data_IF_537054907333
#
_entry.id   IF_537054907333
#
_cell.length_a   1.000
_cell.length_b   1.000
_cell.length_c   1.000
_cell.angle_alpha   90.00
_cell.angle_beta   90.00
_cell.angle_gamma   90.00
#
_symmetry.space_group_name_H-M   'P 1'
#
loop_
_entity.id
_entity.type
_entity.pdbx_description
1 polymer ?
#
# COMPACT_ATOMS: atom_id res chain seq x y z
N UNK A 1 -24.89 -15.56 6.84
CA UNK A 1 -25.12 -16.85 7.44
C UNK A 1 -26.93 -17.79 6.50
N UNK A 2 -26.21 -17.74 4.90
CA UNK A 2 -27.52 -18.35 4.33
C UNK A 2 -27.19 -19.66 3.73
N UNK A 3 -27.27 -20.45 4.63
CA UNK A 3 -28.07 -22.53 3.58
C UNK A 3 -27.01 -22.21 2.69
N UNK A 4 -25.93 -22.90 2.74
CA UNK A 4 -25.13 -24.35 2.78
C UNK A 4 -26.18 -25.34 1.91
N UNK A 5 -26.85 -25.23 1.32
CA UNK A 5 -28.16 -26.64 1.17
C UNK A 5 -28.33 -27.40 -0.38
N UNK A 6 -27.07 -27.21 -1.07
CA UNK A 6 -26.92 -28.20 -1.84
C UNK A 6 -26.02 -29.12 -1.74
N UNK A 7 -25.75 -30.12 -1.00
CA UNK A 7 -25.28 -31.26 -0.97
C UNK A 7 -24.91 -32.10 -2.15
N UNK A 8 -24.26 -31.38 -2.80
CA UNK A 8 -23.46 -32.22 -4.41
C UNK A 8 -23.02 -33.55 -3.16
N UNK A 9 -23.11 -34.73 -3.83
CA UNK A 9 -22.40 -35.77 -3.79
C UNK A 9 -21.34 -36.06 -3.72
N UNK A 10 -20.21 -35.49 -3.02
CA UNK A 10 -18.54 -35.68 -2.63
C UNK A 10 -18.66 -36.87 -2.16
N UNK A 11 -19.67 -37.93 -1.80
CA UNK A 11 -19.21 -39.55 -1.87
C UNK A 11 -18.83 -40.40 -2.42
N UNK A 12 -18.09 -39.97 -3.47
CA UNK A 12 -16.97 -40.56 -4.77
C UNK A 12 -15.70 -40.41 -4.07
N UNK A 13 -15.44 -38.87 -3.43
CA UNK A 13 -14.04 -38.52 -3.24
C UNK A 13 -13.55 -38.96 -1.76
N UNK A 14 -14.36 -39.32 -0.94
CA UNK A 14 -14.68 -39.76 0.12
C UNK A 14 -14.59 -41.41 0.17
N UNK A 15 -15.10 -41.73 -0.41
CA UNK A 15 -14.97 -43.25 -0.55
C UNK A 15 -13.61 -43.78 -1.38
N UNK A 16 -12.87 -42.87 -2.09
CA UNK A 16 -11.66 -43.04 -2.76
C UNK A 16 -10.82 -43.19 -2.07
N UNK A 17 -10.80 -42.32 -1.32
CA UNK A 17 -9.86 -41.79 -0.04
C UNK A 17 -9.85 -43.32 1.01
N UNK A 18 -10.77 -43.78 1.50
CA UNK A 18 -11.51 -44.97 2.17
C UNK A 18 -11.17 -46.00 1.63
N UNK A 19 -10.87 -46.33 0.65
CA UNK A 19 -11.13 -47.78 0.09
C UNK A 19 -9.85 -48.39 0.42
N UNK A 20 -8.39 -48.14 0.31
CA UNK A 20 -7.31 -48.71 0.31
C UNK A 20 -7.27 -49.04 1.91
N UNK A 21 -7.65 -48.33 2.74
CA UNK A 21 -8.21 -48.47 4.31
C UNK A 21 -8.90 -49.34 4.51
N UNK A 22 -9.65 -49.42 3.79
CA UNK A 22 -10.57 -50.29 4.29
C UNK A 22 -10.83 -51.81 3.67
N UNK A 23 -9.70 -51.78 2.50
CA UNK A 23 -9.20 -53.02 1.96
C UNK A 23 -8.74 -54.09 3.30
N UNK A 24 -7.46 -52.70 3.54
CA UNK A 24 -6.24 -53.51 4.25
C UNK A 24 -7.16 -53.96 5.73
N UNK A 25 -8.04 -53.12 5.99
CA UNK A 25 -8.44 -53.35 7.35
C UNK A 25 -8.97 -55.03 7.12
N UNK A 26 -9.69 -55.20 6.06
CA UNK A 26 -10.65 -56.35 5.94
C UNK A 26 -10.00 -57.66 5.69
N UNK A 27 -8.37 -56.92 5.01
CA UNK A 27 -7.65 -58.03 5.11
C UNK A 27 -7.00 -58.49 6.32
N UNK A 28 -7.02 -57.73 7.18
CA UNK A 28 -6.96 -57.90 8.97
C UNK A 28 -8.17 -58.97 9.30
N UNK A 29 -9.04 -58.51 9.28
CA UNK A 29 -10.01 -58.79 9.80
C UNK A 29 -10.08 -60.11 9.22
N UNK A 30 -10.20 -60.17 8.68
CA UNK A 30 -10.22 -61.97 7.60
C UNK A 30 -9.10 -63.07 7.92
N UNK A 31 -8.19 -62.12 8.51
CA UNK A 31 -7.44 -63.13 9.11
C UNK A 31 -7.66 -63.24 10.69
N UNK A 32 -7.88 -62.36 11.25
CA UNK A 32 -8.61 -62.69 12.34
C UNK A 32 -9.87 -63.80 12.44
N UNK A 33 -10.58 -63.93 11.88
CA UNK A 33 -11.34 -64.83 11.12
C UNK A 33 -10.95 -66.94 10.70
N UNK A 34 -9.52 -66.24 10.32
CA UNK A 34 -9.16 -67.26 10.11
C UNK A 34 -8.98 -68.11 8.82
N UNK A 35 -9.69 -67.31 7.82
CA UNK A 35 -9.75 -67.24 6.48
C UNK A 35 -8.28 -67.28 5.75
N UNK A 36 -7.43 -66.38 5.88
CA UNK A 36 -6.01 -66.43 6.17
C UNK A 36 -5.28 -66.52 7.07
N UNK A 37 -3.76 -67.68 6.59
CA UNK A 37 -3.20 -68.02 7.80
C UNK A 37 -1.98 -66.66 8.20
N UNK A 38 -2.95 -66.33 9.16
CA UNK A 38 -2.29 -65.10 9.90
C UNK A 38 -3.32 -64.36 11.20
N UNK A 39 -2.00 -65.12 12.46
CA UNK A 39 -2.81 -65.47 13.57
C UNK A 39 -2.80 -63.48 13.89
N UNK A 40 -3.92 -63.33 14.39
CA UNK A 40 -4.60 -61.89 14.60
C UNK A 40 -5.10 -61.94 16.12
N UNK A 41 -4.56 -61.27 16.83
CA UNK A 41 -5.17 -60.89 18.56
C UNK A 41 -6.88 -60.20 17.94
N UNK A 42 -7.58 -60.25 18.92
CA UNK A 42 -8.88 -59.15 19.03
C UNK A 42 -8.36 -58.41 19.17
N UNK A 43 -7.59 -57.75 20.52
CA UNK A 43 -7.06 -55.91 20.85
C UNK A 43 -6.30 -55.89 19.10
N UNK A 44 -5.46 -56.09 18.67
CA UNK A 44 -4.91 -56.05 17.28
C UNK A 44 -6.00 -55.39 16.48
N UNK A 45 -7.37 -56.18 16.31
CA UNK A 45 -8.05 -55.77 15.42
C UNK A 45 -9.11 -54.21 15.68
N UNK A 46 -9.03 -54.47 17.11
CA UNK A 46 -9.37 -52.97 17.77
C UNK A 46 -8.88 -52.20 17.65
N UNK A 47 -7.73 -52.50 18.07
CA UNK A 47 -6.70 -50.98 17.76
C UNK A 47 -6.63 -50.48 16.37
N UNK A 48 -6.37 -51.52 15.27
CA UNK A 48 -6.82 -50.95 13.82
C UNK A 48 -7.84 -50.16 13.56
N UNK A 49 -9.17 -50.62 13.88
CA UNK A 49 -10.47 -50.45 14.21
C UNK A 49 -10.74 -49.08 14.33
N UNK A 50 -9.86 -48.36 16.09
CA UNK A 50 -10.15 -47.31 16.42
C UNK A 50 -8.96 -46.27 15.33
N UNK A 51 -8.03 -46.73 15.00
CA UNK A 51 -7.18 -45.45 14.35
C UNK A 51 -7.56 -45.25 12.54
N UNK A 52 -8.86 -46.71 12.38
CA UNK A 52 -9.35 -46.46 10.85
C UNK A 52 -11.18 -45.62 11.51
N UNK A 53 -10.81 -45.14 12.24
CA UNK A 53 -12.25 -44.54 12.59
C UNK A 53 -11.80 -42.90 13.04
N UNK A 54 -10.40 -43.07 13.61
CA UNK A 54 -10.38 -41.25 13.42
C UNK A 54 -9.80 -41.28 12.22
N UNK A 55 -8.94 -42.00 10.97
CA UNK A 55 -8.95 -41.40 10.10
C UNK A 55 -9.57 -41.26 9.13
N UNK A 56 -10.99 -41.60 9.17
CA UNK A 56 -12.30 -41.43 8.68
C UNK A 56 -13.12 -39.62 9.13
N UNK A 57 -12.52 -39.72 10.21
CA UNK A 57 -13.31 -38.38 10.37
C UNK A 57 -12.20 -37.22 9.55
N UNK A 58 -10.66 -37.53 10.02
CA UNK A 58 -10.11 -36.47 9.13
C UNK A 58 -10.21 -36.06 7.53
N UNK A 59 -10.79 -37.49 6.94
CA UNK A 59 -10.81 -37.36 5.68
C UNK A 59 -11.86 -36.20 5.26
N UNK A 60 -12.93 -35.53 6.02
CA UNK A 60 -13.38 -34.11 5.51
C UNK A 60 -12.41 -33.22 5.08
N UNK A 61 -11.57 -33.11 6.14
CA UNK A 61 -10.71 -32.25 5.99
C UNK A 61 -9.50 -32.26 4.90
N UNK A 62 -9.40 -33.26 3.91
CA UNK A 62 -8.24 -33.52 2.97
C UNK A 62 -8.56 -32.51 1.90
N UNK A 63 -7.82 -32.10 0.92
CA UNK A 63 -7.62 -31.09 0.29
C UNK A 63 -8.52 -31.63 -1.07
N UNK A 64 -8.43 -33.37 -1.14
CA UNK A 64 -9.06 -34.19 -2.71
C UNK A 64 -10.78 -33.99 -2.13
N UNK A 65 -11.04 -33.88 -0.78
CA UNK A 65 -12.54 -33.97 -0.52
C UNK A 65 -12.87 -32.59 -0.41
N UNK A 66 -12.28 -31.92 -0.12
CA UNK A 66 -11.95 -29.75 0.37
C UNK A 66 -13.08 -29.16 -1.42
N UNK A 67 -11.91 -29.70 -2.30
CA UNK A 67 -12.41 -28.90 -3.26
C UNK A 67 -13.66 -29.26 -4.54
N UNK A 68 -14.24 -30.53 -3.89
CA UNK A 68 -15.44 -31.29 -4.59
C UNK A 68 -16.39 -30.18 -4.31
N UNK A 69 -16.24 -30.02 -2.69
CA UNK A 69 -17.05 -28.90 -2.09
C UNK A 69 -17.41 -27.92 -2.40
N UNK A 70 -15.82 -27.21 -2.86
CA UNK A 70 -15.63 -25.68 -3.59
C UNK A 70 -16.58 -25.88 -4.81
N UNK A 71 -15.81 -27.13 -6.00
CA UNK A 71 -16.48 -26.85 -6.87
C UNK A 71 -18.37 -26.74 -7.17
N UNK A 72 -18.53 -27.66 -6.25
CA UNK A 72 -20.07 -28.11 -5.89
C UNK A 72 -21.12 -26.55 -5.61
N UNK A 73 -19.73 -25.66 -5.01
CA UNK A 73 -20.57 -24.32 -4.66
C UNK A 73 -20.04 -23.51 -5.44
N UNK A 74 -19.93 -23.79 -6.53
CA UNK A 74 -19.51 -22.76 -7.75
C UNK A 74 -20.69 -21.76 -8.70
N UNK A 75 -21.40 -21.36 -8.81
CA UNK A 75 -22.55 -20.20 -8.42
C UNK A 75 -22.13 -19.65 -7.54
N UNK A 76 -22.29 -20.38 -5.80
CA UNK A 76 -21.87 -19.32 -4.96
C UNK A 76 -21.05 -18.63 -4.83
N UNK A 77 -19.30 -18.98 -4.95
CA UNK A 77 -18.24 -18.31 -5.57
C UNK A 77 -18.35 -17.75 -6.21
N UNK A 78 -19.05 -17.72 -7.85
CA UNK A 78 -19.32 -16.86 -8.78
C UNK A 78 -19.83 -15.66 -8.27
N UNK A 79 -20.92 -15.44 -7.44
CA UNK A 79 -21.98 -14.94 -7.24
C UNK A 79 -20.94 -13.68 -6.01
N UNK A 80 -20.52 -14.18 -5.32
CA UNK A 80 -19.53 -13.61 -4.21
C UNK A 80 -18.51 -13.12 -4.74
N UNK A 81 -18.12 -13.29 -5.64
CA UNK A 81 -16.91 -12.85 -6.27
C UNK A 81 -17.76 -11.72 -7.65
N UNK A 82 -18.44 -11.53 -8.46
CA UNK A 82 -19.10 -10.76 -8.57
C UNK A 82 -19.59 -9.52 -7.77
N UNK A 83 -20.23 -9.90 -6.52
CA UNK A 83 -20.22 -8.84 -5.52
C UNK A 83 -19.17 -8.21 -5.11
N UNK A 84 -17.85 -8.74 -5.12
CA UNK A 84 -16.86 -7.66 -4.42
C UNK A 84 -16.20 -7.81 -5.65
N UNK A 85 -16.28 -8.31 -6.72
CA UNK A 85 -15.82 -6.59 -8.01
C UNK A 85 -16.28 -5.45 -8.14
N UNK A 86 -18.06 -5.39 -7.84
CA UNK A 86 -18.67 -4.21 -7.86
C UNK A 86 -18.13 -3.70 -6.75
N UNK A 87 -18.38 -3.94 -5.69
CA UNK A 87 -17.44 -3.00 -4.41
C UNK A 87 -16.14 -2.41 -4.49
N UNK A 88 -15.77 -2.98 -5.12
CA UNK A 88 -14.19 -2.77 -5.51
C UNK A 88 -13.83 -2.07 -6.68
N UNK A 89 -15.09 -1.95 -7.62
CA UNK A 89 -14.85 -0.84 -8.82
C UNK A 89 -13.89 0.23 -8.87
N UNK A 90 -13.45 0.28 -9.83
CA UNK A 90 -12.37 1.56 -9.55
C UNK A 90 -12.65 1.94 -11.46
N UNK A 91 -12.90 3.53 -11.86
CA UNK A 91 -13.35 3.91 -13.45
C UNK A 91 -11.76 4.59 -13.34
N UNK A 92 -11.09 4.33 -14.04
CA UNK A 92 -9.88 5.18 -15.02
C UNK A 92 -9.80 5.27 -16.00
N UNK A 93 -10.05 6.72 -16.76
CA UNK A 93 -10.32 6.78 -17.73
C UNK A 93 -11.62 6.44 -18.15
N UNK A 94 -11.78 5.65 -19.31
CA UNK A 94 -13.05 5.23 -20.17
C UNK A 94 -13.07 3.61 -19.67
N UNK A 95 -12.56 3.03 -18.90
CA UNK A 95 -12.54 1.78 -18.27
C UNK A 95 -12.82 1.44 -16.87
N UNK A 96 -13.89 0.72 -16.52
CA UNK A 96 -14.36 0.61 -14.93
C UNK A 96 -14.23 -1.10 -15.11
N UNK A 97 -12.71 -1.58 -14.33
CA UNK A 97 -12.28 -2.64 -13.77
C UNK A 97 -12.80 -2.64 -12.15
N UNK A 98 -12.09 -3.88 -11.09
CA UNK A 98 -11.72 -3.97 -10.63
C UNK A 98 -10.88 -3.82 -9.32
N UNK A 99 -10.19 -3.79 -8.29
CA UNK A 99 -8.81 -3.60 -7.91
C UNK A 99 -9.01 -5.18 -7.07
N UNK A 100 -9.51 -6.21 -7.18
CA UNK A 100 -9.66 -7.04 -6.26
C UNK A 100 -8.77 -7.75 -6.58
N UNK A 101 -7.78 -8.22 -5.14
CA UNK A 101 -6.88 -8.77 -5.16
C UNK A 101 -7.92 -10.42 -5.27
N UNK A 102 -7.98 -11.31 -6.78
CA UNK A 102 -8.42 -12.10 -6.85
C UNK A 102 -7.68 -13.75 -5.85
N UNK A 103 -5.96 -13.68 -5.89
CA UNK A 103 -5.41 -14.56 -5.49
C UNK A 103 -5.94 -14.88 -4.16
N UNK A 104 -5.69 -13.44 -2.81
CA UNK A 104 -6.09 -13.35 -1.88
C UNK A 104 -7.36 -13.68 -1.46
N UNK A 105 -8.65 -13.43 -2.07
CA UNK A 105 -10.10 -13.49 -2.27
C UNK A 105 -10.26 -15.30 -2.03
N UNK A 106 -9.45 -16.03 -3.50
CA UNK A 106 -9.72 -17.31 -3.36
C UNK A 106 -9.22 -17.92 -2.52
N UNK A 107 -7.82 -17.51 -1.75
CA UNK A 107 -7.07 -18.58 -0.57
C UNK A 107 -8.23 -17.95 0.48
N UNK A 108 -8.47 -16.91 1.18
CA UNK A 108 -9.92 -17.08 2.49
C UNK A 108 -10.62 -17.43 1.65
N UNK A 109 -11.37 -17.97 0.83
CA UNK A 109 -12.71 -18.64 0.96
C UNK A 109 -12.04 -20.36 0.63
N UNK A 110 -10.90 -20.64 0.45
CA UNK A 110 -10.58 -22.20 0.79
C UNK A 110 -10.30 -22.43 1.95
N UNK A 111 -9.79 -21.51 2.96
CA UNK A 111 -9.30 -21.77 3.89
C UNK A 111 -10.37 -22.02 5.12
N UNK A 112 -11.92 -21.25 4.41
CA UNK A 112 -13.20 -21.15 5.37
C UNK A 112 -13.94 -22.87 5.08
N UNK A 113 -13.43 -23.72 3.70
CA UNK A 113 -13.99 -24.28 3.64
C UNK A 113 -13.02 -25.78 4.67
N UNK A 114 -12.06 -25.37 4.79
CA UNK A 114 -11.05 -26.37 4.76
C UNK A 114 -9.89 -26.05 5.98
N UNK A 115 -9.88 -26.45 7.46
CA UNK A 115 -9.45 -26.73 8.46
C UNK A 115 -7.61 -26.86 8.20
N UNK A 116 -6.99 -25.45 7.99
CA UNK A 116 -5.20 -26.35 8.17
C UNK A 116 -4.86 -26.84 9.12
N UNK A 117 -5.03 -26.71 10.48
CA UNK A 117 -4.93 -27.20 11.63
C UNK A 117 -5.05 -28.88 11.85
N UNK A 118 -5.91 -29.38 11.37
CA UNK A 118 -6.25 -30.53 11.23
C UNK A 118 -5.36 -31.41 10.03
N UNK A 119 -5.17 -30.57 9.44
CA UNK A 119 -4.80 -31.04 7.82
C UNK A 119 -2.96 -31.35 8.22
N UNK A 120 -2.39 -30.27 8.72
CA UNK A 120 -1.20 -30.18 9.42
C UNK A 120 -0.57 -31.37 10.09
N UNK A 121 -1.35 -31.41 11.11
CA UNK A 121 -0.88 -32.73 12.14
C UNK A 121 -1.62 -34.00 11.47
N UNK A 122 -2.33 -34.54 10.54
CA UNK A 122 -2.90 -35.51 10.20
C UNK A 122 -1.44 -36.26 9.73
N UNK A 123 -0.79 -35.43 8.99
CA UNK A 123 0.13 -36.83 8.53
C UNK A 123 1.65 -37.49 9.55
N UNK A 124 1.67 -37.13 10.03
CA UNK A 124 2.14 -37.22 11.21
C UNK A 124 1.40 -38.43 12.70
N UNK A 125 0.05 -37.63 12.82
CA UNK A 125 -0.60 -38.67 13.78
C UNK A 125 -0.58 -40.06 13.31
N UNK A 126 -1.08 -40.64 12.70
CA UNK A 126 -1.41 -41.61 11.97
C UNK A 126 -0.02 -43.00 12.70
N UNK A 127 1.30 -42.06 11.72
CA UNK A 127 2.68 -43.26 12.29
C UNK A 127 2.41 -43.31 14.00
N UNK A 128 2.46 -42.46 14.75
CA UNK A 128 2.25 -42.31 16.11
C UNK A 128 1.22 -42.63 17.04
N UNK A 129 0.06 -42.90 16.23
CA UNK A 129 -1.15 -43.61 16.44
C UNK A 129 -0.97 -45.42 16.32
N UNK A 130 -0.05 -45.72 15.25
CA UNK A 130 0.68 -46.46 14.60
C UNK A 130 1.47 -47.37 15.89
N UNK A 131 1.83 -46.60 16.07
CA UNK A 131 3.83 -46.79 17.33
C UNK A 131 3.00 -46.98 18.64
N UNK A 132 1.91 -46.36 19.21
CA UNK A 132 0.84 -46.55 20.19
C UNK A 132 0.65 -47.94 20.25
N UNK A 133 -0.40 -47.58 19.42
CA UNK A 133 -1.19 -49.19 18.60
C UNK A 133 -0.41 -50.37 19.26
N UNK A 134 1.03 -49.84 18.33
CA UNK A 134 1.85 -51.62 18.41
C UNK A 134 2.25 -51.85 20.12
N UNK A 135 2.73 -51.02 21.02
CA UNK A 135 2.79 -50.66 22.37
C UNK A 135 1.91 -51.34 23.00
N UNK A 136 0.57 -50.54 23.04
CA UNK A 136 -0.79 -51.49 23.48
C UNK A 136 -0.96 -53.05 23.25
N UNK A 137 -0.74 -53.21 21.97
CA UNK A 137 -0.83 -54.81 21.81
C UNK A 137 0.07 -55.80 22.48
N UNK A 138 1.33 -55.42 22.55
CA UNK A 138 2.39 -55.75 23.19
C UNK A 138 2.19 -55.91 24.67
N UNK A 139 1.53 -55.04 24.72
CA UNK A 139 1.71 -54.91 26.37
C UNK A 139 0.62 -55.71 26.60
N UNK A 140 -0.69 -56.03 25.95
CA UNK A 140 -1.62 -56.81 26.18
C UNK A 140 -1.73 -58.13 26.01
N UNK A 141 -0.86 -58.02 25.59
CA UNK A 141 0.01 -59.88 24.54
C UNK A 141 0.52 -60.54 25.64
N UNK A 142 1.45 -59.58 26.71
CA UNK A 142 2.42 -60.17 27.57
C UNK A 142 2.22 -60.81 28.34
N UNK A 143 2.48 -62.45 28.23
CA UNK A 143 1.93 -63.51 29.46
C UNK A 143 2.43 -63.24 31.15
N UNK A 144 1.58 -63.34 31.93
CA UNK A 144 2.67 -63.58 33.20
C UNK A 144 3.17 -64.89 33.18
N UNK A 145 4.65 -65.05 32.94
CA UNK A 145 5.58 -65.96 33.06
C UNK A 145 5.21 -66.77 35.07
N UNK A 146 4.90 -67.62 34.81
CA UNK A 146 4.42 -67.97 36.02
C UNK A 146 5.05 -70.04 36.09
N UNK A 147 5.96 -70.00 36.24
CA UNK A 147 6.66 -71.62 35.48
C UNK A 147 7.43 -72.83 36.80
N UNK A 148 6.12 -73.76 36.70
CA UNK A 148 6.51 -74.64 37.29
C UNK A 148 7.22 -76.20 36.42
N UNK A 149 6.11 -76.15 35.08
CA UNK A 149 6.62 -76.84 33.39
C UNK A 149 6.98 -76.43 32.83
N UNK A 150 7.74 -77.40 31.85
CA UNK A 150 8.68 -76.80 30.62
C UNK A 150 7.59 -76.65 29.72
N UNK A 151 6.31 -77.58 29.67
CA UNK A 151 5.43 -77.37 28.10
C UNK A 151 4.27 -76.46 28.38
N UNK A 152 4.37 -75.74 29.58
CA UNK A 152 3.58 -74.50 29.83
C UNK A 152 4.43 -73.48 29.66
N UNK A 153 5.29 -73.10 29.73
CA UNK A 153 6.32 -72.39 28.88
C UNK A 153 6.88 -72.04 27.54
N UNK A 154 6.61 -73.22 26.35
CA UNK A 154 6.63 -73.56 25.15
C UNK A 154 5.06 -72.45 24.46
N UNK A 155 4.39 -73.05 24.58
CA UNK A 155 3.15 -72.76 24.98
C UNK A 155 2.97 -70.86 25.05
N UNK A 156 3.13 -70.76 26.22
CA UNK A 156 3.68 -69.35 26.40
C UNK A 156 4.75 -67.92 25.44
N UNK A 157 5.64 -69.16 25.17
CA UNK A 157 6.47 -67.93 23.98
C UNK A 157 6.16 -67.75 22.68
N UNK A 158 5.01 -68.86 22.34
CA UNK A 158 4.38 -69.35 21.33
C UNK A 158 3.36 -68.11 20.94
N UNK A 159 2.06 -67.97 22.01
CA UNK A 159 1.64 -66.93 22.47
C UNK A 159 2.13 -65.23 22.25
N UNK A 160 3.20 -65.20 22.75
CA UNK A 160 3.62 -63.73 22.69
C UNK A 160 4.47 -63.88 21.50
N UNK A 161 4.89 -64.76 20.82
CA UNK A 161 5.08 -64.43 19.40
C UNK A 161 4.68 -64.24 18.73
N UNK A 162 3.60 -64.79 18.76
CA UNK A 162 2.27 -64.31 17.69
C UNK A 162 1.93 -63.24 18.12
N UNK A 163 1.37 -63.02 19.65
CA UNK A 163 1.02 -61.50 19.73
C UNK A 163 1.96 -60.24 19.43
N UNK A 164 2.96 -59.97 19.43
CA UNK A 164 4.00 -59.33 18.72
C UNK A 164 3.86 -59.17 17.37
N UNK A 165 4.22 -60.14 17.19
CA UNK A 165 4.09 -60.46 15.05
C UNK A 165 2.66 -59.53 14.88
N UNK A 166 1.31 -59.80 15.75
CA UNK A 166 0.12 -59.09 15.24
C UNK A 166 0.23 -57.84 15.42
N UNK A 167 0.85 -57.55 16.82
CA UNK A 167 1.26 -55.93 17.06
C UNK A 167 1.63 -54.54 15.43
N UNK A 168 2.55 -55.45 15.18
CA UNK A 168 3.11 -54.77 14.11
C UNK A 168 2.46 -54.16 12.84
N UNK A 169 0.87 -54.83 12.40
CA UNK A 169 0.04 -54.42 11.71
C UNK A 169 -0.08 -53.16 12.21
N UNK A 170 0.06 -52.55 13.45
CA UNK A 170 -0.94 -51.38 13.59
C UNK A 170 -0.04 -50.01 13.24
N UNK A 171 1.29 -50.58 13.42
CA UNK A 171 2.34 -49.65 12.67
C UNK A 171 2.38 -49.53 10.81
N UNK A 172 2.14 -51.11 10.81
CA UNK A 172 2.03 -50.55 9.50
C UNK A 172 0.98 -50.07 8.98
N UNK A 173 -0.12 -50.44 9.12
CA UNK A 173 -1.38 -49.72 9.51
C UNK A 173 -1.15 -47.97 8.97
N UNK A 174 -0.71 -47.63 10.53
CA UNK A 174 -0.80 -45.98 10.86
C UNK A 174 0.49 -45.33 9.75
N UNK A 175 1.71 -45.97 9.47
CA UNK A 175 2.43 -45.31 7.87
C UNK A 175 1.71 -45.64 6.77
N UNK A 176 0.86 -46.60 6.68
CA UNK A 176 0.19 -46.67 5.04
C UNK A 176 -0.67 -45.22 5.37
N UNK A 177 -1.44 -45.36 6.37
CA UNK A 177 -2.92 -44.00 6.18
C UNK A 177 -1.93 -42.99 6.20
N UNK A 178 -0.68 -42.26 6.51
CA UNK A 178 0.21 -41.36 6.38
C UNK A 178 0.46 -41.07 4.88
N UNK A 179 0.96 -42.23 4.25
CA UNK A 179 1.34 -42.26 3.06
C UNK A 179 -0.15 -42.09 2.13
N UNK A 180 -1.08 -42.37 1.80
CA UNK A 180 -2.63 -42.69 1.49
C UNK A 180 -2.76 -40.95 1.39
N UNK A 181 -3.05 -40.72 2.96
CA UNK A 181 -3.29 -39.20 3.36
C UNK A 181 -2.59 -38.19 2.39
N UNK A 182 -1.13 -38.51 3.09
CA UNK A 182 -0.32 -37.21 1.62
C UNK A 182 -0.25 -37.40 0.83
N UNK A 183 -0.69 -38.55 -0.22
CA UNK A 183 -0.57 -38.48 -1.48
C UNK A 183 -2.16 -37.91 -2.01
N UNK A 184 -3.34 -38.42 -1.39
CA UNK A 184 -5.03 -37.71 -1.43
C UNK A 184 -4.29 -35.98 -1.32
N UNK A 185 -4.16 -35.62 -0.11
CA UNK A 185 -3.31 -34.21 -0.12
C UNK A 185 -2.82 -33.36 -1.25
N UNK A 186 -1.98 -33.67 -1.38
CA UNK A 186 -0.87 -33.24 -2.60
C UNK A 186 -1.81 -33.10 -3.55
N UNK A 187 -2.21 -34.38 -4.00
CA UNK A 187 -3.45 -34.59 -5.55
C UNK A 187 -4.53 -33.29 -5.53
N UNK A 188 -5.11 -32.86 -4.05
CA UNK A 188 -6.08 -32.06 -3.60
C UNK A 188 -5.71 -30.87 -4.20
N UNK A 189 -4.42 -30.45 -3.67
CA UNK A 189 -4.06 -29.22 -3.30
C UNK A 189 -3.71 -28.81 -5.05
N UNK A 190 -3.32 -29.74 -6.14
CA UNK A 190 -3.05 -29.71 -7.28
C UNK A 190 -4.00 -29.00 -8.32
N UNK A 191 -5.15 -30.00 -7.79
CA UNK A 191 -6.54 -29.34 -8.60
C UNK A 191 -6.95 -28.44 -7.81
N UNK A 192 -6.63 -27.55 -6.72
CA UNK A 192 -7.31 -25.95 -6.21
C UNK A 192 -6.29 -25.04 -7.01
N UNK A 193 -5.05 -25.53 -7.59
CA UNK A 193 -4.56 -24.29 -7.81
C UNK A 193 -5.25 -24.04 -9.19
N UNK A 194 -4.63 -25.47 -10.11
CA UNK A 194 -5.36 -25.72 -11.11
C UNK A 194 -6.96 -25.29 -11.51
N UNK A 195 -8.05 -25.35 -10.74
CA UNK A 195 -8.81 -24.47 -10.36
C UNK A 195 -9.44 -23.13 -10.05
N UNK A 196 -8.24 -22.60 -9.18
CA UNK A 196 -7.93 -21.41 -9.16
C UNK A 196 -7.35 -20.14 -10.40
N UNK A 197 -6.53 -21.48 -10.83
CA UNK A 197 -6.01 -20.62 -12.41
C UNK A 197 -7.23 -20.23 -13.38
N UNK A 198 -8.17 -21.71 -13.20
CA UNK A 198 -9.55 -21.42 -14.63
C UNK A 198 -10.59 -20.29 -14.03
N UNK A 199 -10.78 -20.18 -12.36
CA UNK A 199 -11.44 -19.16 -11.94
C UNK A 199 -11.16 -17.72 -12.38
N UNK A 200 -9.57 -17.52 -12.55
CA UNK A 200 -9.08 -16.49 -12.35
C UNK A 200 -8.86 -15.91 -13.88
N UNK A 201 -8.80 -17.08 -15.29
CA UNK A 201 -8.89 -16.59 -16.35
C UNK A 201 -10.33 -15.99 -16.63
N UNK A 202 -11.13 -16.96 -15.98
CA UNK A 202 -12.49 -16.59 -16.35
C UNK A 202 -13.27 -14.94 -15.89
N UNK A 203 -12.33 -14.44 -14.58
CA UNK A 203 -12.30 -12.71 -14.41
C UNK A 203 -11.13 -11.68 -14.48
N UNK A 204 -10.72 -12.50 -15.75
CA UNK A 204 -9.19 -11.15 -15.62
C UNK A 204 -9.55 -10.33 -16.29
N UNK A 205 -10.65 -10.39 -17.31
CA UNK A 205 -10.89 -9.09 -18.32
C UNK A 205 -12.19 -7.98 -17.55
N UNK A 206 -12.23 -8.35 -15.76
CA UNK A 206 -12.66 -7.56 -15.10
C UNK A 206 -12.41 -7.08 -14.05
N UNK A 207 -10.61 -7.53 -14.28
CA UNK A 207 -10.18 -7.24 -12.79
C UNK A 207 -8.63 -6.16 -13.43
N UNK A 208 -8.44 -4.70 -12.72
CA UNK A 208 -7.07 -4.36 -13.45
C UNK A 208 -5.96 -5.27 -12.76
N UNK A 209 -4.61 -5.36 -14.14
CA UNK A 209 -3.40 -5.92 -13.58
C UNK A 209 -2.92 -4.66 -12.62
N UNK A 210 -1.86 -5.07 -11.87
CA UNK A 210 -0.67 -4.57 -11.40
C UNK A 210 -0.24 -3.66 -12.04
N UNK A 211 0.27 -3.77 -13.23
CA UNK A 211 1.10 -3.34 -14.39
C UNK A 211 0.14 -2.05 -14.83
N UNK A 212 -1.19 -2.07 -15.03
CA UNK A 212 -2.01 -1.14 -15.73
C UNK A 212 -2.47 -0.05 -14.81
N UNK A 213 -2.41 -0.90 -13.77
CA UNK A 213 -2.37 0.28 -12.54
C UNK A 213 -1.52 1.12 -12.02
N UNK A 214 0.01 0.48 -12.18
CA UNK A 214 0.98 1.34 -12.39
C UNK A 214 1.38 2.27 -13.22
N UNK A 215 0.68 1.93 -14.85
CA UNK A 215 0.68 2.82 -15.61
C UNK A 215 0.00 3.93 -15.35
N UNK A 216 -1.67 3.55 -15.15
CA UNK A 216 -2.04 4.70 -14.59
C UNK A 216 -1.74 5.50 -13.93
N UNK A 217 -1.34 5.44 -12.58
CA UNK A 217 -0.50 5.92 -11.63
C UNK A 217 0.53 6.92 -12.21
N UNK A 218 1.53 6.44 -13.01
CA UNK A 218 2.52 7.04 -13.53
C UNK A 218 2.51 8.44 -14.72
N UNK A 219 1.08 8.01 -15.48
CA UNK A 219 0.86 8.58 -16.76
C UNK A 219 -0.24 10.03 -15.90
N UNK A 220 -0.67 9.71 -14.54
CA UNK A 220 -1.44 11.09 -13.83
C UNK A 220 -0.31 11.88 -13.05
N UNK A 221 1.05 11.25 -12.64
CA UNK A 221 1.72 12.12 -12.41
C UNK A 221 2.33 12.80 -13.29
N UNK A 222 2.95 12.12 -14.50
CA UNK A 222 3.52 13.01 -15.68
C UNK A 222 2.17 14.48 -15.46
N UNK A 223 0.96 13.83 -15.81
CA UNK A 223 -0.10 14.98 -16.73
C UNK A 223 -0.27 15.64 -15.38
N UNK A 224 0.39 15.60 -13.95
CA UNK A 224 0.27 16.40 -12.55
C UNK A 224 1.61 17.51 -13.38
N UNK A 225 2.69 16.95 -13.61
CA UNK A 225 3.86 17.77 -14.04
C UNK A 225 3.57 18.76 -14.94
N UNK A 226 3.23 18.17 -15.98
CA UNK A 226 2.83 19.22 -17.23
C UNK A 226 1.94 19.89 -16.96
N UNK A 227 0.81 20.08 -16.62
CA UNK A 227 -0.28 21.18 -16.14
C UNK A 227 0.99 22.19 -15.09
N UNK A 228 1.53 21.56 -13.81
CA UNK A 228 2.20 22.48 -13.06
C UNK A 228 3.02 23.09 -13.76
N UNK A 229 3.76 22.76 -14.97
CA UNK A 229 5.07 23.71 -15.80
C UNK A 229 4.29 24.11 -16.60
N UNK A 230 2.81 23.97 -17.26
CA UNK A 230 2.19 24.84 -18.04
C UNK A 230 1.63 26.33 -17.35
N UNK A 231 1.32 25.94 -15.85
CA UNK A 231 0.50 26.92 -14.47
C UNK A 231 1.69 28.06 -14.51
N UNK A 232 2.95 27.49 -14.03
CA UNK A 232 4.08 28.51 -14.47
C UNK A 232 4.46 28.85 -15.64
N UNK A 233 4.64 28.29 -16.38
CA UNK A 233 4.80 29.28 -17.87
C UNK A 233 3.62 30.25 -17.96
N UNK A 234 2.55 30.34 -17.78
CA UNK A 234 1.62 30.96 -17.87
C UNK A 234 1.73 32.28 -16.60
N UNK A 235 1.80 31.89 -15.35
CA UNK A 235 2.03 32.59 -14.52
C UNK A 235 3.34 33.79 -15.08
N UNK A 236 4.47 32.84 -15.38
CA UNK A 236 5.78 33.85 -15.88
C UNK A 236 6.01 33.84 -17.11
N UNK A 237 4.64 34.48 -18.17
CA UNK A 237 4.33 34.94 -19.18
C UNK A 237 5.60 35.85 -19.78
N UNK A 238 5.81 36.00 -20.97
CA UNK A 238 6.96 37.12 -21.52
C UNK A 238 6.09 38.37 -21.32
N UNK A 239 4.73 38.61 -21.62
CA UNK A 239 3.83 39.59 -21.48
C UNK A 239 3.54 39.78 -19.80
N UNK A 240 3.72 39.09 -18.68
CA UNK A 240 4.03 39.76 -17.45
C UNK A 240 5.31 40.23 -17.23
N UNK A 241 6.49 39.55 -17.93
CA UNK A 241 7.61 40.71 -17.25
C UNK A 241 7.76 41.86 -18.71
N UNK A 242 6.87 41.81 -19.40
CA UNK A 242 7.45 42.66 -20.33
C UNK A 242 6.63 43.70 -19.79
N UNK A 243 5.19 43.91 -19.10
CA UNK A 243 4.46 44.70 -18.99
C UNK A 243 5.06 45.23 -17.21
N UNK A 244 5.50 44.20 -16.43
CA UNK A 244 6.26 44.63 -15.09
C UNK A 244 7.48 45.44 -15.55
N UNK A 245 8.47 45.61 -16.56
CA UNK A 245 9.31 46.19 -16.82
C UNK A 245 8.50 47.85 -17.35
N UNK A 246 7.86 47.38 -18.54
CA UNK A 246 7.54 48.61 -18.64
C UNK A 246 6.98 49.73 -18.14
N UNK A 247 5.89 49.17 -17.33
CA UNK A 247 5.08 49.62 -15.79
C UNK A 247 6.55 50.36 -15.15
N UNK A 248 7.37 49.90 -14.62
CA UNK A 248 8.63 50.45 -14.00
C UNK A 248 9.39 51.59 -14.95
N UNK A 249 9.97 51.12 -15.67
CA UNK A 249 10.51 52.08 -16.86
C UNK A 249 9.55 53.41 -17.06
N UNK A 250 8.50 53.29 -17.28
CA UNK A 250 7.29 54.38 -17.35
C UNK A 250 7.23 55.45 -16.13
N UNK A 251 7.00 54.33 -15.03
CA UNK A 251 7.21 55.08 -13.76
C UNK A 251 8.74 56.09 -13.41
N UNK A 252 9.78 55.11 -13.90
CA UNK A 252 11.20 55.68 -13.88
C UNK A 252 10.99 56.82 -14.37
N UNK A 253 10.84 57.33 -15.88
CA UNK A 253 10.96 57.88 -17.27
C UNK A 253 9.93 59.22 -16.13
N UNK A 254 8.74 59.14 -15.84
CA UNK A 254 7.71 60.35 -15.43
C UNK A 254 8.52 61.09 -14.31
N UNK A 255 9.47 60.22 -13.20
CA UNK A 255 9.74 60.98 -11.98
C UNK A 255 11.57 61.42 -12.85
N UNK A 256 12.08 60.89 -13.88
CA UNK A 256 13.16 61.67 -14.26
C UNK A 256 12.47 63.09 -15.01
N UNK A 257 11.51 63.21 -15.43
CA UNK A 257 11.14 64.85 -16.47
C UNK A 257 10.86 65.16 -15.35
N UNK A 258 9.89 65.09 -14.42
CA UNK A 258 9.86 65.70 -13.18
C UNK A 258 10.62 66.22 -12.32
N UNK A 259 11.54 65.62 -12.07
CA UNK A 259 13.08 66.12 -11.25
C UNK A 259 13.52 66.97 -12.24
N UNK A 260 13.83 66.68 -13.85
CA UNK A 260 15.09 67.63 -14.61
C UNK A 260 13.85 69.25 -14.63
N UNK A 261 12.76 68.80 -14.43
CA UNK A 261 11.75 70.38 -15.22
C UNK A 261 12.40 71.39 -13.64
N UNK A 262 11.88 70.51 -12.30
CA UNK A 262 11.82 70.91 -11.49
C UNK A 262 13.43 71.53 -11.01
N UNK A 263 14.60 70.99 -11.62
CA UNK A 263 16.18 71.24 -11.62
C UNK A 263 15.93 72.67 -12.32
N UNK A 264 15.59 72.79 -13.64
CA UNK A 264 15.81 73.70 -14.42
C UNK A 264 14.51 74.57 -14.04
N UNK A 265 13.81 74.65 -13.03
CA UNK A 265 12.85 75.99 -12.68
C UNK A 265 14.05 76.48 -11.40
N UNK A 266 14.69 75.68 -10.75
CA UNK A 266 15.60 76.03 -9.79
C UNK A 266 16.73 76.80 -10.27
N UNK A 267 17.58 76.42 -11.10
CA UNK A 267 18.58 77.02 -12.06
C UNK A 267 17.91 78.60 -12.65
N UNK A 268 16.73 78.43 -12.87
CA UNK A 268 16.28 80.16 -13.28
C UNK A 268 16.00 81.32 -12.51
N UNK A 269 15.23 80.44 -11.29
CA UNK A 269 15.12 81.29 -9.58
C UNK A 269 16.38 81.69 -9.09
N UNK A 270 17.67 80.61 -8.95
CA UNK A 270 19.28 81.19 -8.73
C UNK A 270 19.57 82.12 -9.59
N UNK A 271 19.63 81.89 -10.63
CA UNK A 271 20.28 82.33 -11.90
C UNK A 271 19.51 84.17 -11.28
N UNK A 272 17.82 84.19 -11.68
CA UNK A 272 16.92 85.47 -11.36
C UNK A 272 17.88 85.93 -9.89
N UNK A 273 17.82 85.51 -8.81
CA UNK A 273 18.04 85.83 -7.56
C UNK A 273 19.80 86.40 -7.66
N UNK A 274 20.88 85.72 -8.55
CA UNK A 274 21.85 86.32 -8.65
C UNK A 274 22.20 87.36 -9.46
N UNK A 275 21.29 87.81 -10.45
CA UNK A 275 21.24 88.96 -11.22
C UNK A 275 20.75 90.07 -10.39
N UNK A 276 19.25 89.64 -9.20
CA UNK A 276 18.83 90.87 -8.67
C UNK A 276 20.09 90.96 -7.19
N UNK A 277 21.25 90.21 -7.08
CA UNK A 277 21.73 90.66 -5.90
C UNK A 277 23.13 91.46 -6.48
N UNK A 278 23.08 90.77 -7.64
CA UNK A 278 24.36 91.65 -8.27
C UNK A 278 23.80 93.17 -8.88
N UNK A 279 22.47 93.89 -9.12
CA UNK A 279 21.56 94.60 -8.85
C UNK A 279 21.63 95.55 -7.49
N UNK A 280 21.67 94.70 -6.81
CA UNK A 280 20.96 95.44 -5.33
C UNK A 280 22.72 95.73 -4.87
N UNK A 281 23.80 95.33 -5.66
CA UNK A 281 25.67 95.51 -5.11
C UNK A 281 25.81 96.87 -6.07
N UNK A 282 25.07 96.62 -7.20
CA UNK A 282 25.48 98.15 -8.05
C UNK A 282 24.80 99.57 -7.27
N UNK A 283 23.77 99.21 -6.82
CA UNK A 283 22.57 100.59 -6.31
C UNK A 283 23.58 100.80 -4.81
N UNK A 284 23.91 99.71 -3.71
CA UNK A 284 24.67 99.93 -2.72
C UNK A 284 26.09 100.84 -3.05
N UNK A 285 26.48 100.56 -4.23
CA UNK A 285 27.61 101.26 -4.49
C UNK A 285 27.32 102.83 -5.40
N UNK A 286 26.14 103.10 -5.57
CA UNK A 286 26.04 103.98 -5.84
C UNK A 286 25.32 105.20 -5.20
N UNK A 287 24.94 105.63 -4.27
CA UNK A 287 24.41 106.44 -3.24
C UNK A 287 23.76 106.63 -2.37
N UNK A 288 24.03 107.54 -1.16
CA UNK A 288 23.08 107.48 -0.19
C UNK A 288 21.24 107.19 0.00
N UNK A 289 21.12 105.77 -0.79
CA UNK A 289 19.99 105.73 -0.36
C UNK A 289 19.77 104.37 0.41
N UNK A 290 19.71 103.71 1.50
CA UNK A 290 19.51 102.84 2.17
C UNK A 290 18.67 102.17 1.88
N UNK A 291 17.95 102.72 2.08
CA UNK A 291 15.97 102.26 1.87
C UNK A 291 15.55 101.57 0.75
N UNK A 292 16.03 102.26 -0.66
CA UNK A 292 15.99 101.52 -1.59
C UNK A 292 16.48 99.67 -1.39
N UNK A 293 17.51 100.01 -1.78
CA UNK A 293 18.45 99.12 -1.23
C UNK A 293 17.99 97.55 0.12
N UNK A 294 17.25 98.25 0.91
CA UNK A 294 16.84 97.79 1.96
C UNK A 294 15.28 97.20 1.73
N UNK A 295 14.68 97.70 0.98
CA UNK A 295 13.34 97.15 -0.07
C UNK A 295 13.66 95.95 -0.64
N UNK A 296 14.17 96.50 -1.24
CA UNK A 296 14.91 95.26 -2.47
C UNK A 296 14.93 93.90 -2.22
N UNK A 297 16.46 94.08 -1.08
CA UNK A 297 16.87 93.09 0.20
C UNK A 297 15.51 92.15 0.80
N UNK A 298 14.21 92.88 1.04
CA UNK A 298 13.37 92.37 1.64
C UNK A 298 12.87 91.78 0.67
N UNK A 299 12.13 92.23 -0.60
CA UNK A 299 11.58 91.82 -1.46
C UNK A 299 12.59 90.57 -2.31
N UNK A 300 13.62 90.44 -2.38
CA UNK A 300 14.27 88.83 -2.48
C UNK A 300 14.47 87.79 -1.65
N UNK A 301 14.18 88.53 -0.26
CA UNK A 301 14.44 87.72 0.99
C UNK A 301 12.93 86.86 0.73
N UNK A 302 12.06 87.44 0.92
CA UNK A 302 10.55 87.35 0.37
C UNK A 302 10.54 85.86 -0.76
N UNK A 303 10.97 86.00 -2.33
CA UNK A 303 11.10 85.51 -3.02
C UNK A 303 11.49 84.27 -2.32
N UNK A 304 12.81 84.32 -2.40
CA UNK A 304 13.61 83.15 -1.69
C UNK A 304 13.13 82.54 -0.88
N UNK A 305 12.54 82.73 0.31
CA UNK A 305 11.85 82.38 1.24
C UNK A 305 10.42 81.42 0.79
N UNK A 306 9.52 81.88 -0.28
CA UNK A 306 8.38 81.58 -1.03
C UNK A 306 9.23 80.30 -1.93
N UNK A 307 10.30 80.47 -3.10
CA UNK A 307 11.17 79.40 -3.86
C UNK A 307 11.61 78.25 -2.24
N UNK A 308 12.03 78.49 -1.10
CA UNK A 308 12.47 77.95 -0.69
C UNK A 308 11.20 76.85 0.29
N UNK A 309 9.95 77.27 0.51
CA UNK A 309 8.81 76.63 1.48
C UNK A 309 8.65 75.96 -0.15
N UNK A 310 8.61 76.02 -1.05
CA UNK A 310 7.63 75.57 -2.04
C UNK A 310 8.55 74.30 -2.74
N UNK A 311 10.28 74.19 -2.22
CA UNK A 311 10.84 72.89 -2.34
C UNK A 311 10.82 72.06 -1.19
N UNK A 312 10.72 72.70 -0.33
CA UNK A 312 10.57 71.80 1.19
C UNK A 312 8.95 70.99 0.97
N UNK A 313 8.32 72.14 0.49
CA UNK A 313 6.80 71.29 0.12
C UNK A 313 7.14 69.97 -0.78
N UNK A 314 7.50 70.14 -2.14
CA UNK A 314 7.66 69.82 -2.94
C UNK A 314 8.66 68.14 -2.50
N UNK A 315 9.29 68.49 -1.90
CA UNK A 315 10.77 67.66 -1.34
C UNK A 315 9.79 66.57 -0.39
N UNK A 316 8.97 67.33 0.59
CA UNK A 316 7.92 66.52 1.60
C UNK A 316 7.03 65.45 0.60
N UNK A 317 6.27 66.02 -0.04
CA UNK A 317 5.58 65.36 -1.39
C UNK A 317 6.16 64.22 -2.38
N UNK A 318 7.29 64.30 -2.47
CA UNK A 318 8.40 63.53 -3.00
C UNK A 318 8.40 62.69 -2.10
N UNK A 319 9.23 62.79 -1.19
CA UNK A 319 9.37 61.46 0.03
C UNK A 319 8.10 61.02 0.22
N UNK A 320 7.01 61.59 0.50
CA UNK A 320 5.81 60.82 0.71
C UNK A 320 5.16 59.68 -0.50
N UNK A 321 5.36 60.44 -1.88
CA UNK A 321 5.02 59.91 -3.25
C UNK A 321 5.87 57.85 -3.04
N UNK A 322 6.92 58.56 -2.77
CA UNK A 322 8.33 57.83 -3.04
C UNK A 322 8.17 56.37 -1.89
N UNK A 323 7.67 56.93 -0.55
CA UNK A 323 7.57 56.31 0.43
C UNK A 323 6.13 55.10 0.19
N UNK A 324 5.04 55.93 -0.60
CA UNK A 324 3.77 55.39 -0.73
C UNK A 324 3.77 54.11 -1.83
N UNK A 325 4.64 54.84 -2.87
CA UNK A 325 4.69 53.37 -4.24
C UNK A 325 5.76 52.66 -3.82
N UNK A 326 6.80 52.91 -2.72
CA UNK A 326 7.72 52.09 -2.30
C UNK A 326 6.94 50.80 -1.13
N UNK A 327 6.28 51.77 -0.31
CA UNK A 327 5.52 50.86 0.61
C UNK A 327 4.13 49.87 0.06
N UNK A 328 3.60 50.00 -1.34
CA UNK A 328 2.48 50.12 -1.79
C UNK A 328 3.49 48.23 -2.87
N UNK A 329 4.65 49.06 -3.30
CA UNK A 329 5.70 47.97 -4.20
C UNK A 329 5.59 46.90 -3.34
N UNK A 330 6.36 47.05 -2.25
CA UNK A 330 6.96 46.65 -0.89
C UNK A 330 5.79 45.15 -0.70
N UNK A 331 4.79 46.07 -0.37
CA UNK A 331 3.26 45.25 0.29
C UNK A 331 2.98 44.25 -0.90
N UNK A 332 2.71 44.39 -1.92
CA UNK A 332 2.77 43.76 -2.95
C UNK A 332 3.63 42.33 -3.31
N UNK A 333 4.78 42.53 -3.14
CA UNK A 333 5.41 42.04 -3.12
C UNK A 333 5.95 40.96 -2.29
N UNK A 334 5.61 41.36 -0.90
CA UNK A 334 5.77 40.55 0.50
C UNK A 334 4.18 39.84 0.33
N UNK A 335 3.04 40.34 -0.40
CA UNK A 335 1.91 39.56 -0.32
C UNK A 335 2.09 38.33 -1.59
N UNK A 336 2.29 38.58 -2.62
CA UNK A 336 2.88 37.98 -3.74
C UNK A 336 3.38 36.92 -3.86
N UNK A 337 4.86 37.66 -3.21
CA UNK A 337 5.80 36.36 -3.02
C UNK A 337 5.47 35.74 -2.00
N UNK A 338 5.23 36.54 -0.71
CA UNK A 338 4.60 35.69 0.51
C UNK A 338 3.64 34.33 0.22
N UNK A 339 2.96 34.77 -0.43
CA UNK A 339 1.95 33.50 -1.56
C UNK A 339 2.42 32.16 -1.89
N UNK A 340 3.38 32.94 -2.51
CA UNK A 340 4.10 32.08 -3.61
C UNK A 340 5.02 31.06 -3.14
N UNK A 341 5.84 31.33 -1.11
CA UNK A 341 6.57 30.68 -1.32
C UNK A 341 5.93 30.07 -0.13
N UNK A 342 4.27 30.50 0.14
CA UNK A 342 3.25 29.59 0.98
C UNK A 342 3.07 28.05 -0.06
N UNK A 343 2.71 28.92 -1.34
CA UNK A 343 2.47 27.29 -2.37
C UNK A 343 3.67 26.39 -2.59
N UNK A 344 4.76 26.92 -2.21
CA UNK A 344 5.97 26.28 -3.00
C UNK A 344 6.28 25.85 -1.40
N UNK A 345 6.15 26.19 -0.15
CA UNK A 345 6.17 25.19 0.95
C UNK A 345 5.41 24.09 0.99
N UNK A 346 3.75 24.25 1.08
CA UNK A 346 2.62 23.61 0.54
C UNK A 346 2.78 22.15 -0.51
N UNK A 347 4.19 22.64 -1.42
CA UNK A 347 3.68 21.78 -2.94
C UNK A 347 5.00 20.91 -1.93
N UNK A 348 6.29 21.62 -1.70
CA UNK A 348 7.16 20.57 -1.48
C UNK A 348 7.04 19.83 -0.17
N UNK A 349 6.12 19.97 0.28
CA UNK A 349 5.62 19.16 1.75
C UNK A 349 4.77 18.30 0.65
N UNK A 350 3.98 18.15 0.41
CA UNK A 350 3.53 17.10 -0.16
C UNK A 350 4.16 16.31 -1.19
N UNK A 351 5.15 16.82 -2.18
CA UNK A 351 5.66 16.31 -2.69
C UNK A 351 6.75 15.33 -2.33
N UNK A 352 7.49 15.32 -0.22
CA UNK A 352 8.00 15.19 0.05
C UNK A 352 7.57 13.76 0.55
N UNK A 353 6.05 14.20 1.07
CA UNK A 353 5.45 12.76 2.12
C UNK A 353 5.10 11.40 0.26
N UNK A 354 4.52 12.25 -0.46
CA UNK A 354 4.62 11.09 -1.57
C UNK A 354 5.74 10.35 -1.72
N UNK A 355 6.77 10.93 -2.01
CA UNK A 355 8.08 10.51 -2.44
C UNK A 355 8.57 9.24 -1.18
N UNK A 356 8.19 9.58 -0.24
CA UNK A 356 8.39 8.66 1.64
C UNK A 356 7.12 8.06 1.26
N UNK A 357 5.95 7.99 0.73
CA UNK A 357 5.02 7.33 0.93
C UNK A 357 5.46 5.66 -0.62
N UNK A 358 6.21 6.27 -1.61
CA UNK A 358 6.76 5.69 -2.49
C UNK A 358 7.66 4.71 -1.98
N UNK A 359 8.65 5.71 -1.33
CA UNK A 359 9.92 4.58 -1.14
C UNK A 359 9.42 3.55 0.13
N UNK A 360 8.65 3.97 1.09
CA UNK A 360 8.12 2.66 2.32
C UNK A 360 7.38 1.66 1.55
N UNK A 361 6.63 1.93 0.26
CA UNK A 361 5.86 1.29 -0.55
C UNK A 361 7.14 0.00 -1.16
N UNK A 362 8.10 1.17 -1.65
CA UNK A 362 8.99 0.08 -2.60
C UNK A 362 9.81 -0.78 -1.41
N UNK A 363 10.21 -0.40 -0.55
CA UNK A 363 10.68 -1.16 0.67
C UNK A 363 10.09 -2.16 1.20
N UNK A 364 8.65 -2.19 1.40
CA UNK A 364 7.59 -3.03 1.66
C UNK A 364 7.86 -4.44 0.55
N UNK A 365 7.73 -3.95 -0.86
CA UNK A 365 7.94 -4.75 -1.91
C UNK A 365 8.84 -5.59 -1.86
N UNK A 366 10.05 -4.88 -1.52
CA UNK A 366 11.68 -5.59 -1.68
C UNK A 366 11.66 -6.31 -0.27
N UNK A 367 11.36 -6.21 0.97
CA UNK A 367 10.78 -7.33 1.79
C UNK A 367 10.10 -8.40 2.15
N UNK A 368 8.91 -8.23 0.93
CA UNK A 368 7.69 -9.56 0.42
C UNK A 368 8.63 -10.15 -0.26
N UNK A 369 9.75 -9.96 -1.36
CA UNK A 369 10.15 -10.84 -2.26
C UNK A 369 11.40 -11.45 -1.33
N UNK A 370 11.88 -10.54 -0.71
CA UNK A 370 13.61 -10.90 -0.23
C UNK A 370 12.78 -12.37 0.67
N UNK A 371 11.55 -11.93 1.44
CA UNK A 371 10.91 -13.47 2.57
C UNK A 371 10.88 -14.21 1.33
N UNK A 372 9.91 -14.35 0.24
CA UNK A 372 9.74 -15.59 -0.51
C UNK A 372 10.81 -15.84 -1.24
N UNK A 373 11.91 -15.13 -1.31
CA UNK A 373 13.40 -15.84 -1.58
C UNK A 373 13.77 -16.85 -0.65
N UNK A 374 13.62 -16.51 0.76
CA UNK A 374 13.94 -16.77 1.81
C UNK A 374 13.61 -18.23 2.04
N UNK A 375 11.80 -18.25 1.73
CA UNK A 375 11.65 -19.19 2.39
C UNK A 375 11.16 -20.08 1.23
N UNK A 376 11.97 -20.51 0.01
CA UNK A 376 12.49 -21.33 -1.06
C UNK A 376 13.69 -22.10 -0.59
#
# INVERSE_FOLDING_TARGET
>A
MQTLNNQARCSANFIVISAIPLLFFTFVALGYIGFIPLNISLHTLSILGFILFIFLLFISHNANYSICRMRSSRAVLENDIQEKISTTSLTLGNKTKSILDLDTFLNTYYSDIRNNNFVSVASSIFPMLGILGTFIAIAISMPNFSVKETAALDNEISILLSGVGSAFFASIYGILLSLIWTYFEKRGLSKVDTYFVTIKRGFEDALWSKEELLIHKLSQHESKEHKFISALKETFSLDFIQTLNKQHLESFEKIMLETNQNFTNISKHLHRASIDLKEILSEVDKSQSAISARNHIDKSLVDFTVATRSFEKTTKLFSAELNNSLNVTFHKIDTEVGDIVIKLADFATHVSQESKEVQDSIKKYHQMVASQLRDR
#
